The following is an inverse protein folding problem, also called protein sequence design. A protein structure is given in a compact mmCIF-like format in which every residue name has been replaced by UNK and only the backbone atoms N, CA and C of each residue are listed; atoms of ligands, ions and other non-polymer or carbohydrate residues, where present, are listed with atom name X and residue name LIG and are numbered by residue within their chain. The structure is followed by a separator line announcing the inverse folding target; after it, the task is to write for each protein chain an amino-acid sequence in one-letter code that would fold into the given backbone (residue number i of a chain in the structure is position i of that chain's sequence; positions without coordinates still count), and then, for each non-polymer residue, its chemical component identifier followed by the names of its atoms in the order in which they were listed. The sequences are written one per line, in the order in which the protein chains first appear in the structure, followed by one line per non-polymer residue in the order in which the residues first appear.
data_IF_521077651888
#
_entry.id   IF_521077651888
#
_cell.length_a   1.000
_cell.length_b   1.000
_cell.length_c   1.000
_cell.angle_alpha   90.00
_cell.angle_beta   90.00
_cell.angle_gamma   90.00
#
_symmetry.space_group_name_H-M   'P 1'
#
loop_
_entity.id
_entity.type
_entity.pdbx_description
1 polymer ?
#
# COMPACT_ATOMS: atom_id res chain seq x y z
N UNK A 1 6.89 -12.37 6.17
CA UNK A 1 5.83 -11.36 5.36
C UNK A 1 5.44 -10.04 6.04
N UNK A 2 6.30 -8.86 5.44
CA UNK A 2 6.44 -8.09 6.16
C UNK A 2 4.87 -7.18 5.15
N UNK A 3 4.30 -6.30 6.88
CA UNK A 3 3.04 -5.97 6.10
C UNK A 3 3.45 -4.34 6.36
N UNK A 4 2.45 -3.55 5.31
CA UNK A 4 2.95 -2.21 5.04
C UNK A 4 1.79 -1.27 5.22
N UNK A 5 1.67 -0.20 5.97
CA UNK A 5 0.35 0.54 6.34
C UNK A 5 0.38 1.96 6.09
N UNK A 6 -0.10 1.91 4.86
CA UNK A 6 -0.51 3.56 4.07
C UNK A 6 -1.78 3.96 5.05
N UNK A 7 -1.01 5.36 5.25
CA UNK A 7 -2.15 6.11 5.68
C UNK A 7 -2.59 7.26 4.84
N UNK A 8 -3.75 7.16 4.42
CA UNK A 8 -4.25 8.03 3.33
C UNK A 8 -5.09 7.50 2.02
N UNK A 9 -5.55 7.54 1.37
CA UNK A 9 -6.56 6.69 0.03
C UNK A 9 -6.20 7.94 -0.88
N UNK A 10 -5.85 8.45 -0.77
CA UNK A 10 -5.70 9.35 -1.87
C UNK A 10 -4.72 9.01 -3.46
N UNK A 11 -4.87 9.75 -4.78
CA UNK A 11 -3.93 9.29 -5.48
C UNK A 11 -2.76 8.78 -5.10
N UNK A 12 -1.52 9.56 -4.50
CA UNK A 12 -0.54 9.06 -4.10
C UNK A 12 -0.82 8.07 -3.28
N UNK A 13 -1.29 7.80 -2.15
CA UNK A 13 -1.89 6.86 -1.32
C UNK A 13 -2.00 5.02 -2.23
N UNK A 14 -3.27 5.37 -2.79
CA UNK A 14 -3.19 4.41 -4.14
C UNK A 14 -2.07 4.36 -4.64
N UNK A 15 -0.96 4.97 -5.82
CA UNK A 15 0.06 4.55 -6.13
C UNK A 15 1.27 4.04 -5.64
N UNK A 16 0.84 4.41 -3.65
CA UNK A 16 1.71 3.67 -2.68
C UNK A 16 1.30 1.98 -2.57
N UNK A 17 0.10 2.02 -2.60
CA UNK A 17 -0.51 0.69 -2.38
C UNK A 17 -0.43 -0.11 -3.27
N UNK A 18 -0.61 0.08 -4.83
CA UNK A 18 -0.27 -0.72 -5.60
C UNK A 18 0.85 -1.12 -5.78
N UNK A 19 1.99 -0.16 -5.87
CA UNK A 19 3.29 -0.37 -6.47
C UNK A 19 3.75 -1.41 -5.43
N UNK A 20 3.04 -1.53 -3.62
CA UNK A 20 3.83 -2.59 -2.86
C UNK A 20 3.05 -4.22 -3.31
N UNK A 21 1.66 -4.20 -3.06
CA UNK A 21 0.42 -5.18 -3.55
C UNK A 21 1.58 -5.84 -5.06
N UNK A 22 1.77 -5.19 -5.96
CA UNK A 22 2.84 -5.43 -6.94
C UNK A 22 3.52 -6.49 -6.71
N UNK A 23 4.25 -6.02 -5.80
CA UNK A 23 5.46 -6.69 -5.40
C UNK A 23 5.57 -7.81 -4.49
N UNK A 24 3.81 -8.23 -4.25
CA UNK A 24 3.74 -9.56 -3.21
C UNK A 24 3.49 -8.82 -1.66
N UNK A 25 4.06 -7.45 -1.46
CA UNK A 25 3.84 -7.02 -0.18
C UNK A 25 2.03 -7.23 0.50
N UNK A 26 1.68 -7.64 1.80
CA UNK A 26 0.59 -7.07 2.52
C UNK A 26 0.37 -5.91 2.71
N UNK A 27 -0.28 -5.23 2.26
CA UNK A 27 -0.76 -3.47 2.42
C UNK A 27 -2.05 -3.54 2.67
N UNK A 28 -2.30 -2.38 4.23
CA UNK A 28 -3.26 -2.32 4.66
C UNK A 28 -3.20 -0.33 4.27
N UNK A 29 -4.70 -0.01 3.81
CA UNK A 29 -4.65 1.19 3.96
C UNK A 29 -5.66 1.62 4.64
N UNK A 30 -5.47 2.93 5.59
CA UNK A 30 -6.53 3.77 6.34
C UNK A 30 -6.39 4.91 5.86
#
# INVERSE_FOLDING_TARGET
MEKIFVIGAGTMGAGIVQAFAQKGYEVIVR
#
